data_IF_560996792301
#
_entry.id   IF_560996792301
#
_cell.length_a   1.000
_cell.length_b   1.000
_cell.length_c   1.000
_cell.angle_alpha   90.00
_cell.angle_beta   90.00
_cell.angle_gamma   90.00
#
_symmetry.space_group_name_H-M   'P 1'
#
loop_
_entity.id
_entity.type
_entity.pdbx_description
1 polymer ?
#
# COMPACT_ATOMS: atom_id res chain seq x y z
N UNK A 1 21.75 -9.39 -34.17
CA UNK A 1 20.50 -9.13 -33.28
C UNK A 1 20.50 -9.80 -31.85
N UNK A 2 20.27 -7.77 -31.27
CA UNK A 2 20.55 -7.79 -29.60
C UNK A 2 19.07 -8.27 -29.06
N UNK A 3 19.15 -9.83 -28.59
CA UNK A 3 18.13 -9.97 -27.28
C UNK A 3 18.37 -9.72 -26.16
N UNK A 4 17.75 -8.28 -25.99
CA UNK A 4 18.18 -7.72 -24.58
C UNK A 4 16.24 -8.54 -24.02
N UNK A 5 17.00 -9.45 -23.14
CA UNK A 5 16.29 -9.86 -21.81
C UNK A 5 16.43 -9.41 -20.57
N UNK A 6 15.33 -8.26 -20.72
CA UNK A 6 15.98 -7.58 -19.21
C UNK A 6 14.84 -8.02 -18.24
N UNK A 7 15.09 -9.28 -18.00
CA UNK A 7 13.85 -10.01 -17.13
C UNK A 7 13.79 -8.95 -15.41
N UNK A 8 13.00 -8.34 -15.80
CA UNK A 8 12.58 -7.90 -14.32
C UNK A 8 12.47 -8.72 -12.98
N UNK A 9 13.26 -8.88 -12.49
CA UNK A 9 13.03 -9.70 -11.47
C UNK A 9 12.37 -8.87 -10.34
N UNK A 10 10.84 -9.04 -10.41
CA UNK A 10 10.11 -8.47 -9.31
C UNK A 10 10.39 -9.82 -8.03
N UNK A 11 11.36 -8.65 -7.26
CA UNK A 11 11.40 -9.51 -5.60
C UNK A 11 10.40 -9.47 -4.75
N UNK A 12 9.72 -10.97 -4.87
CA UNK A 12 8.67 -11.65 -3.96
C UNK A 12 7.96 -10.77 -3.47
N UNK A 13 7.29 -9.63 -4.12
CA UNK A 13 6.12 -9.28 -3.50
C UNK A 13 5.21 -9.88 -2.62
N UNK A 14 5.88 -10.07 -1.20
CA UNK A 14 5.24 -10.67 -0.13
C UNK A 14 3.58 -10.40 -0.20
N UNK A 15 3.11 -11.22 0.13
CA UNK A 15 1.63 -11.39 -0.54
C UNK A 15 1.07 -10.78 0.84
N UNK A 16 1.83 -11.05 1.69
CA UNK A 16 1.15 -10.86 3.48
C UNK A 16 1.25 -8.96 3.44
N UNK A 17 1.77 -8.57 2.93
CA UNK A 17 2.06 -7.06 2.71
C UNK A 17 1.08 -6.17 2.05
N UNK A 18 0.30 -7.06 0.78
CA UNK A 18 -0.72 -6.49 0.11
C UNK A 18 -1.88 -6.70 0.80
N UNK A 19 -2.11 -6.89 1.89
CA UNK A 19 -3.07 -6.96 2.31
C UNK A 19 -4.28 -6.17 2.66
N UNK A 20 -5.52 -6.09 3.26
CA UNK A 20 -6.38 -4.84 3.30
C UNK A 20 -6.46 -4.07 4.97
N UNK A 21 -4.98 -4.63 5.33
CA UNK A 21 -5.21 -4.36 6.97
C UNK A 21 -4.44 -3.03 7.03
N UNK A 22 -5.04 -2.12 8.23
CA UNK A 22 -4.66 -1.02 7.91
C UNK A 22 -3.14 -0.68 9.58
N UNK A 23 -2.24 -0.71 9.17
CA UNK A 23 -0.72 -0.30 9.81
C UNK A 23 -1.17 0.31 10.86
N UNK A 24 -1.88 1.69 11.09
CA UNK A 24 -2.06 2.06 11.95
C UNK A 24 -3.60 1.55 13.11
N UNK A 25 -4.54 1.59 12.47
CA UNK A 25 -5.36 1.16 13.94
C UNK A 25 -5.51 -0.47 13.65
N UNK A 26 -4.82 -1.70 13.17
CA UNK A 26 -4.49 -2.95 12.97
C UNK A 26 -6.09 -3.53 12.63
N UNK A 27 -6.77 -2.74 11.52
CA UNK A 27 -7.99 -3.17 11.19
C UNK A 27 -8.33 -3.45 9.81
N UNK A 28 -8.89 -4.77 9.34
CA UNK A 28 -9.41 -5.00 8.14
C UNK A 28 -9.93 -3.45 7.13
N UNK A 29 -10.12 -3.32 6.04
CA UNK A 29 -10.79 -2.16 5.81
C UNK A 29 -9.84 -2.00 4.32
N UNK A 30 -11.18 -2.29 3.18
CA UNK A 30 -10.96 -2.19 1.50
C UNK A 30 -10.26 -0.83 1.49
N UNK A 31 -10.39 0.15 2.01
CA UNK A 31 -9.89 1.59 1.56
C UNK A 31 -8.50 1.49 1.34
N UNK A 32 -7.78 0.49 2.81
CA UNK A 32 -6.22 0.25 2.27
C UNK A 32 -5.49 0.02 1.16
N UNK A 33 -5.98 -0.83 0.20
CA UNK A 33 -5.80 -0.84 -1.06
C UNK A 33 -5.58 0.56 -1.98
N UNK A 34 -7.27 0.75 -1.86
CA UNK A 34 -7.04 2.18 -2.51
C UNK A 34 -5.98 3.09 -2.67
N UNK A 35 -5.92 3.25 -0.82
CA UNK A 35 -4.83 4.49 -0.40
C UNK A 35 -3.38 3.97 -0.40
N UNK A 36 -3.41 2.75 -0.38
CA UNK A 36 -1.53 2.12 -1.09
C UNK A 36 -1.21 2.56 -2.28
N UNK A 37 -2.16 2.37 -3.10
CA UNK A 37 -2.03 2.62 -4.41
C UNK A 37 -1.93 4.22 -5.03
N UNK A 38 -3.16 4.98 -4.03
CA UNK A 38 -2.76 6.50 -4.02
C UNK A 38 -1.88 7.29 -3.39
N UNK A 39 -1.24 6.83 -2.44
CA UNK A 39 -0.74 7.10 -1.68
C UNK A 39 0.69 7.05 -1.15
N UNK A 40 1.18 5.77 -1.89
CA UNK A 40 1.78 4.95 -1.27
C UNK A 40 1.73 4.48 0.63
N UNK A 41 0.85 4.67 1.05
CA UNK A 41 0.33 4.16 2.72
C UNK A 41 -0.59 3.55 2.79
N UNK A 42 -0.21 2.39 3.61
CA UNK A 42 -1.11 1.17 4.09
C UNK A 42 -1.90 1.51 5.20
N UNK A 43 -3.11 2.74 5.15
CA UNK A 43 -4.02 3.19 5.73
C UNK A 43 -5.64 3.05 5.44
N UNK A 44 -5.95 3.17 6.53
CA UNK A 44 -7.89 3.05 6.38
C UNK A 44 -8.26 4.69 5.82
N UNK A 45 -9.07 4.86 5.24
CA UNK A 45 -9.82 5.91 5.06
C UNK A 45 -9.81 6.77 6.36
N UNK A 46 -10.22 6.33 7.54
CA UNK A 46 -10.23 7.32 8.80
C UNK A 46 -8.93 7.96 9.19
N UNK A 47 -8.39 6.53 9.26
CA UNK A 47 -7.21 6.88 9.86
C UNK A 47 -6.59 8.36 8.76
N UNK A 48 -6.50 8.25 7.88
CA UNK A 48 -6.12 9.28 6.40
C UNK A 48 -6.61 10.73 6.64
N UNK A 49 -8.11 10.03 7.12
CA UNK A 49 -9.06 11.96 7.40
C UNK A 49 -8.44 12.23 8.73
N UNK A 50 -7.99 11.30 9.81
CA UNK A 50 -7.53 11.79 10.86
C UNK A 50 -6.11 12.85 11.01
N UNK A 51 -4.87 11.71 10.06
CA UNK A 51 -4.20 13.09 9.76
C UNK A 51 -4.23 13.99 9.43
N UNK A 52 -5.28 14.62 8.21
CA UNK A 52 -5.12 15.24 7.13
C UNK A 52 -6.01 16.82 7.86
N UNK A 53 -6.99 16.60 8.94
CA UNK A 53 -7.44 17.01 10.20
C UNK A 53 -6.77 17.75 11.27
N UNK A 54 -5.91 16.53 12.17
CA UNK A 54 -4.95 17.37 12.63
C UNK A 54 -3.60 16.80 12.45
N UNK A 55 -3.26 18.46 11.25
CA UNK A 55 -1.43 18.13 10.69
C UNK A 55 -0.94 18.49 12.40
N UNK A 56 0.34 17.77 12.85
CA UNK A 56 0.74 18.49 13.24
C UNK A 56 2.43 19.52 12.68
#
# INVERSE_FOLDING_TARGET
MIENNDELVLEDVNEEELNNICDECKQEHQSVTQNLILTGYKICKSCRVSKTIFPL
#
